data_IF_025203520899
#
_entry.id   IF_025203520899
#
_cell.length_a   1.000
_cell.length_b   1.000
_cell.length_c   1.000
_cell.angle_alpha   90.00
_cell.angle_beta   90.00
_cell.angle_gamma   90.00
#
_symmetry.space_group_name_H-M   'P 1'
#
loop_
_entity.id
_entity.type
_entity.pdbx_description
1 polymer ?
#
# COMPACT_ATOMS: atom_id res chain seq x y z
N UNK A 1 10.66 -2.72 5.76
CA UNK A 1 9.40 -2.16 5.03
C UNK A 1 9.66 -2.77 3.46
N UNK A 2 8.47 -3.20 3.00
CA UNK A 2 8.42 -3.81 1.45
C UNK A 2 7.14 -2.45 1.35
N UNK A 3 7.59 -1.65 -0.21
CA UNK A 3 6.99 -1.18 -0.55
C UNK A 3 6.46 -1.15 -2.41
N UNK A 4 5.30 -1.45 -2.56
CA UNK A 4 5.04 -1.71 -3.69
C UNK A 4 4.88 -0.62 -5.09
N UNK A 5 4.82 -0.70 -6.34
CA UNK A 5 5.03 0.47 -7.07
C UNK A 5 6.96 0.82 -6.95
N UNK A 6 7.48 -0.18 -6.94
CA UNK A 6 8.98 0.57 -6.72
C UNK A 6 9.43 1.76 -7.30
N UNK A 7 9.06 1.72 -8.84
CA UNK A 7 9.65 2.68 -9.83
C UNK A 7 8.71 3.93 -9.39
N UNK A 8 8.05 4.05 -8.71
CA UNK A 8 7.18 5.54 -7.76
C UNK A 8 8.29 6.21 -6.53
N UNK A 9 8.44 5.11 -6.17
CA UNK A 9 8.86 5.24 -4.39
C UNK A 9 9.92 6.58 -4.49
N UNK A 10 11.35 6.30 -5.18
CA UNK A 10 12.37 6.79 -5.06
C UNK A 10 12.55 8.00 -6.30
N UNK A 11 13.32 9.06 -6.20
CA UNK A 11 14.08 9.64 -7.49
C UNK A 11 14.51 9.41 -8.42
N UNK A 12 15.23 8.30 -8.96
CA UNK A 12 16.37 7.73 -9.40
C UNK A 12 16.43 7.80 -11.01
N UNK A 13 17.94 7.91 -10.72
CA UNK A 13 17.79 8.12 -12.23
C UNK A 13 17.80 7.09 -13.31
N UNK A 14 17.37 6.06 -12.66
CA UNK A 14 17.09 4.40 -13.30
C UNK A 14 15.63 4.32 -13.86
N UNK A 15 14.95 5.23 -12.85
CA UNK A 15 13.31 5.18 -12.65
C UNK A 15 13.32 5.39 -14.58
N UNK A 16 12.15 4.58 -14.97
CA UNK A 16 11.17 4.84 -16.38
C UNK A 16 10.88 6.01 -16.51
N UNK A 17 9.95 6.87 -15.50
CA UNK A 17 9.86 8.25 -15.48
C UNK A 17 11.26 9.42 -15.65
N UNK A 18 12.11 8.72 -15.59
CA UNK A 18 13.41 9.82 -16.03
C UNK A 18 13.53 10.07 -17.49
N UNK A 19 13.23 8.72 -17.95
CA UNK A 19 14.19 8.27 -19.37
C UNK A 19 13.62 9.58 -20.41
N UNK A 20 13.83 10.48 -21.19
CA UNK A 20 13.62 10.99 -22.23
C UNK A 20 12.89 12.06 -21.83
N UNK A 21 12.77 13.05 -23.23
CA UNK A 21 12.62 14.63 -22.82
C UNK A 21 11.58 15.04 -22.32
N UNK A 22 10.46 14.04 -22.69
CA UNK A 22 8.86 14.43 -22.84
C UNK A 22 8.76 14.10 -21.14
N UNK A 23 9.12 13.23 -20.45
CA UNK A 23 9.04 12.69 -19.32
C UNK A 23 9.61 13.91 -18.35
N UNK A 24 10.99 14.49 -18.58
CA UNK A 24 11.51 15.36 -18.09
C UNK A 24 10.87 16.71 -17.62
N UNK A 25 10.10 17.07 -19.14
CA UNK A 25 9.23 17.83 -19.22
C UNK A 25 8.16 17.85 -18.25
N UNK A 26 7.39 16.62 -18.11
CA UNK A 26 6.16 16.36 -17.26
C UNK A 26 6.74 16.31 -15.77
N UNK A 27 8.07 16.14 -15.28
CA UNK A 27 7.99 15.75 -14.06
C UNK A 27 8.42 17.31 -13.68
N UNK A 28 8.94 18.27 -14.75
CA UNK A 28 9.21 19.40 -14.21
C UNK A 28 7.78 20.31 -14.10
N UNK A 29 6.75 19.77 -15.04
CA UNK A 29 5.07 20.73 -15.34
C UNK A 29 4.44 20.51 -13.91
N UNK A 30 5.22 18.47 -13.39
CA UNK A 30 4.30 18.41 -12.10
C UNK A 30 5.24 19.25 -11.07
N UNK A 31 5.90 19.29 -10.99
CA UNK A 31 6.77 19.86 -9.54
C UNK A 31 6.43 21.38 -9.73
N UNK A 32 6.36 21.95 -11.03
CA UNK A 32 5.78 23.43 -10.62
C UNK A 32 4.11 23.47 -10.39
N UNK A 33 3.00 22.95 -10.99
CA UNK A 33 1.87 22.79 -10.96
C UNK A 33 0.83 21.92 -9.93
N UNK A 34 1.63 21.24 -8.51
CA UNK A 34 1.06 20.15 -7.70
C UNK A 34 2.83 19.96 -6.81
N UNK A 35 3.82 21.12 -6.78
CA UNK A 35 4.44 20.97 -5.75
C UNK A 35 5.33 19.86 -6.05
N UNK A 36 5.30 19.04 -6.25
CA UNK A 36 6.19 17.74 -6.34
C UNK A 36 6.20 16.86 -7.25
N UNK A 37 7.02 16.18 -8.01
CA UNK A 37 7.39 15.16 -9.13
C UNK A 37 6.23 14.03 -9.01
N UNK A 38 6.86 12.93 -9.76
CA UNK A 38 6.02 11.94 -10.07
C UNK A 38 6.68 10.54 -8.87
N UNK A 39 7.69 11.07 -7.97
CA UNK A 39 7.63 9.73 -6.69
C UNK A 39 7.22 10.65 -5.21
N UNK A 40 7.45 9.52 -4.81
CA UNK A 40 7.17 9.90 -3.52
C UNK A 40 7.75 10.27 -2.59
N UNK A 41 8.70 10.27 -2.55
CA UNK A 41 10.60 10.80 -2.01
C UNK A 41 10.31 10.08 -0.66
N UNK A 42 10.28 8.81 -0.43
CA UNK A 42 9.86 7.79 0.57
C UNK A 42 11.21 7.91 1.42
N UNK A 43 12.56 7.66 0.65
CA UNK A 43 13.42 7.95 0.96
C UNK A 43 14.15 9.20 2.00
N UNK A 44 13.70 10.86 1.61
CA UNK A 44 13.88 11.67 2.07
C UNK A 44 13.05 11.62 3.36
N UNK A 45 11.88 11.25 3.11
CA UNK A 45 11.02 11.36 4.14
C UNK A 45 10.83 10.27 5.23
N UNK A 46 11.95 9.25 5.15
CA UNK A 46 12.22 8.05 6.12
C UNK A 46 13.74 9.24 6.37
N UNK A 47 14.37 9.70 5.91
CA UNK A 47 15.81 9.79 6.37
C UNK A 47 15.26 11.29 6.88
N UNK A 48 14.29 12.20 6.75
CA UNK A 48 14.18 13.57 8.08
C UNK A 48 13.25 12.51 9.09
N UNK A 49 12.61 11.89 8.88
CA UNK A 49 12.26 11.17 10.50
C UNK A 49 13.08 10.33 11.01
N UNK A 50 14.07 10.14 10.77
CA UNK A 50 14.89 9.68 11.52
C UNK A 50 15.72 10.72 12.06
N UNK A 51 16.27 11.46 11.18
CA UNK A 51 16.83 12.60 11.71
C UNK A 51 16.67 13.23 12.76
N UNK A 52 15.39 13.55 12.97
CA UNK A 52 13.92 14.42 13.87
C UNK A 52 13.89 13.49 15.25
N UNK A 53 14.30 11.64 15.26
CA UNK A 53 14.15 11.12 16.23
C UNK A 53 12.79 10.05 16.25
N UNK A 54 11.75 10.58 15.25
CA UNK A 54 10.48 10.45 15.03
C UNK A 54 10.15 8.82 14.52
N UNK A 55 11.07 8.09 14.00
CA UNK A 55 11.29 6.56 13.59
C UNK A 55 12.49 6.22 13.91
N UNK A 56 12.49 4.51 14.41
CA UNK A 56 14.09 3.94 13.80
C UNK A 56 14.76 4.03 12.81
N UNK A 57 15.99 3.60 12.32
CA UNK A 57 16.49 3.18 10.98
C UNK A 57 15.91 2.20 10.37
N UNK A 58 15.65 2.44 9.30
CA UNK A 58 14.33 1.20 8.75
C UNK A 58 15.11 0.53 7.07
N UNK A 59 15.13 -0.28 7.11
CA UNK A 59 15.49 -0.83 5.37
C UNK A 59 14.02 -0.79 4.62
N UNK A 60 14.22 -0.11 3.63
CA UNK A 60 13.11 -0.06 2.15
C UNK A 60 13.40 -0.52 1.32
N UNK A 61 12.34 -1.81 1.11
CA UNK A 61 12.70 -2.77 -0.06
C UNK A 61 11.26 -1.95 -1.55
N UNK A 62 12.44 -1.56 -2.32
CA UNK A 62 11.00 -0.80 -3.59
C UNK A 62 11.05 -1.81 -4.24
N UNK A 63 9.60 -2.91 -4.45
CA UNK A 63 9.35 -3.85 -5.11
C UNK A 63 8.96 -3.28 -6.76
N UNK A 64 9.13 -3.01 -7.58
CA UNK A 64 8.85 -2.71 -9.16
C UNK A 64 8.23 -3.88 -9.48
N UNK A 65 7.17 -3.34 -9.97
CA UNK A 65 5.46 -3.69 -10.57
C UNK A 65 6.09 -4.14 -12.23
N UNK A 66 5.02 -5.30 -12.57
CA UNK A 66 4.63 -5.22 -13.78
C UNK A 66 4.33 -4.37 -15.01
N UNK A 67 3.99 -3.73 -15.55
CA UNK A 67 3.68 -2.58 -16.80
C UNK A 67 2.43 -3.26 -16.85
N UNK A 68 1.50 -2.00 -16.70
CA UNK A 68 0.01 -1.93 -17.69
C UNK A 68 -0.80 -3.14 -16.62
N UNK A 69 -1.52 -4.34 -17.58
CA UNK A 69 -2.62 -4.87 -17.15
C UNK A 69 -1.66 -5.54 -16.16
N UNK A 70 -0.61 -6.02 -16.09
CA UNK A 70 0.12 -7.53 -15.04
C UNK A 70 0.21 -6.60 -13.79
N UNK A 71 0.44 -5.64 -13.60
CA UNK A 71 0.73 -4.38 -12.62
C UNK A 71 -1.02 -5.10 -11.46
N UNK A 72 -2.20 -5.05 -12.70
CA UNK A 72 -3.06 -5.16 -11.85
C UNK A 72 -3.81 -6.23 -12.24
N UNK A 73 -3.49 -7.52 -12.58
CA UNK A 73 -2.94 -9.13 -12.70
C UNK A 73 -2.65 -9.26 -10.77
N UNK A 74 -1.21 -8.58 -10.70
CA UNK A 74 -0.18 -8.93 -9.50
C UNK A 74 -1.18 -8.21 -8.30
N UNK A 75 -1.78 -7.50 -8.24
CA UNK A 75 -2.56 -6.38 -6.82
C UNK A 75 -3.75 -6.86 -6.53
N UNK A 76 -4.33 -7.76 -7.40
CA UNK A 76 -6.11 -7.92 -7.43
C UNK A 76 -5.88 -9.21 -6.22
N UNK A 77 -6.48 -9.37 -5.05
CA UNK A 77 -6.68 -10.24 -4.32
C UNK A 77 -6.81 -11.53 -5.05
N UNK A 78 -6.40 -12.30 -5.52
CA UNK A 78 -6.87 -13.47 -5.91
C UNK A 78 -8.15 -14.07 -5.38
N UNK A 79 -7.85 -14.29 -4.00
CA UNK A 79 -8.88 -15.18 -3.44
C UNK A 79 -10.25 -14.53 -3.17
N UNK A 80 -10.47 -13.51 -3.45
CA UNK A 80 -11.91 -12.43 -3.24
C UNK A 80 -11.99 -12.39 -4.58
N UNK A 81 -11.39 -13.07 -5.78
CA UNK A 81 -12.29 -12.86 -7.21
C UNK A 81 -13.38 -13.98 -7.47
N UNK A 82 -14.40 -14.29 -6.97
CA UNK A 82 -15.31 -14.92 -6.88
C UNK A 82 -15.87 -14.64 -8.32
N UNK A 83 -16.92 -15.92 -9.08
CA UNK A 83 -17.52 -15.97 -11.06
C UNK A 83 -17.73 -14.66 -10.63
N UNK A 84 -19.01 -14.23 -9.63
CA UNK A 84 -19.78 -13.20 -9.73
C UNK A 84 -18.71 -11.88 -9.66
N UNK A 85 -17.87 -11.45 -9.01
CA UNK A 85 -17.40 -10.25 -8.94
C UNK A 85 -16.37 -10.00 -10.72
N UNK A 86 -15.90 -11.71 -10.62
CA UNK A 86 -14.93 -11.99 -12.24
C UNK A 86 -15.96 -11.21 -13.70
N UNK A 87 -17.42 -11.53 -12.73
CA UNK A 87 -18.41 -11.59 -14.18
C UNK A 87 -18.53 -10.03 -14.69
N UNK A 88 -18.94 -9.10 -13.12
CA UNK A 88 -19.24 -7.85 -12.88
C UNK A 88 -17.93 -7.18 -13.32
N UNK A 89 -16.71 -7.35 -13.05
CA UNK A 89 -15.36 -5.95 -13.24
C UNK A 89 -14.72 -6.40 -14.19
N UNK A 90 -14.56 -8.02 -14.72
CA UNK A 90 -14.02 -8.25 -15.92
C UNK A 90 -14.07 -7.68 -17.07
N UNK A 91 -15.84 -7.29 -17.21
CA UNK A 91 -16.66 -7.15 -17.89
C UNK A 91 -16.15 -5.61 -18.54
N UNK A 92 -15.73 -4.92 -17.36
CA UNK A 92 -15.15 -3.38 -17.18
C UNK A 92 -14.04 -3.31 -17.94
N UNK A 93 -13.31 -4.26 -17.34
CA UNK A 93 -11.35 -4.66 -17.86
C UNK A 93 -11.46 -5.79 -18.91
N UNK A 94 -11.46 -5.39 -20.09
CA UNK A 94 -11.33 -6.42 -20.96
C UNK A 94 -10.09 -6.85 -20.98
N UNK A 95 -9.30 -6.83 -20.62
CA UNK A 95 -7.72 -7.18 -20.60
C UNK A 95 -7.69 -8.10 -19.35
N UNK A 96 -8.23 -7.63 -18.19
CA UNK A 96 -7.89 -8.66 -17.03
C UNK A 96 -8.84 -9.97 -17.13
N UNK A 97 -8.81 -11.30 -17.00
CA UNK A 97 -9.30 -12.43 -16.99
C UNK A 97 -8.66 -13.31 -15.24
N UNK A 98 -9.57 -13.86 -15.03
CA UNK A 98 -9.40 -14.27 -13.44
C UNK A 98 -8.35 -15.60 -13.39
N UNK A 99 -7.98 -16.12 -14.61
CA UNK A 99 -6.84 -17.27 -14.87
C UNK A 99 -5.45 -16.15 -15.01
N UNK A 100 -6.09 -15.06 -15.08
CA UNK A 100 -4.51 -14.25 -15.27
C UNK A 100 -3.89 -13.69 -13.50
N UNK A 101 -4.82 -13.52 -12.54
CA UNK A 101 -4.52 -12.69 -11.93
C UNK A 101 -3.57 -13.96 -11.08
N UNK A 102 -2.08 -12.77 -10.45
CA UNK A 102 -1.24 -13.68 -9.96
C UNK A 102 -1.18 -12.98 -8.57
N UNK A 103 -1.71 -12.32 -8.09
CA UNK A 103 -1.45 -11.99 -6.54
C UNK A 103 -1.06 -12.82 -5.56
N UNK A 104 -1.14 -14.03 -5.29
CA UNK A 104 -0.81 -15.26 -4.70
C UNK A 104 0.75 -15.48 -5.08
N UNK A 105 0.92 -15.77 -6.30
CA UNK A 105 2.41 -15.59 -7.09
C UNK A 105 3.37 -15.04 -6.07
N UNK A 106 2.47 -13.45 -6.73
CA UNK A 106 3.37 -12.41 -6.49
C UNK A 106 4.43 -12.08 -4.61
N UNK A 107 2.89 -12.25 -4.19
CA UNK A 107 2.88 -12.37 -2.29
C UNK A 107 3.82 -13.53 -2.34
N UNK A 108 4.00 -15.16 -2.55
CA UNK A 108 4.61 -16.03 -2.10
C UNK A 108 6.00 -15.55 -2.57
N UNK A 109 6.44 -14.84 -3.50
CA UNK A 109 7.54 -13.98 -4.41
C UNK A 109 8.16 -13.23 -3.01
N UNK A 110 7.16 -12.50 -2.49
CA UNK A 110 7.87 -11.51 -1.60
C UNK A 110 8.16 -12.06 0.07
N UNK A 111 7.31 -13.11 0.29
CA UNK A 111 7.61 -13.82 1.93
C UNK A 111 8.92 -14.89 1.60
N UNK A 112 8.83 -15.46 0.46
CA UNK A 112 9.29 -17.31 0.31
C UNK A 112 10.70 -16.44 -0.42
N UNK A 113 10.80 -15.93 -1.22
CA UNK A 113 12.06 -15.39 -1.92
C UNK A 113 12.75 -14.09 -1.62
N UNK A 114 12.20 -12.94 -1.82
CA UNK A 114 12.96 -11.62 -1.48
C UNK A 114 12.91 -11.32 -0.06
N UNK A 115 12.37 -11.52 0.73
CA UNK A 115 12.41 -11.35 2.14
C UNK A 115 13.48 -12.10 3.06
N UNK A 116 13.59 -13.27 2.63
CA UNK A 116 14.32 -14.31 2.92
C UNK A 116 15.87 -13.82 2.64
N UNK A 117 16.05 -13.93 1.35
CA UNK A 117 16.99 -12.83 0.44
C UNK A 117 17.55 -11.60 1.31
N UNK A 118 16.75 -10.65 1.93
CA UNK A 118 16.95 -9.22 1.98
C UNK A 118 17.48 -9.55 3.45
N UNK A 119 16.50 -10.60 4.45
CA UNK A 119 16.89 -11.14 6.01
C UNK A 119 18.40 -11.64 5.78
N UNK A 120 18.75 -12.48 5.36
CA UNK A 120 20.29 -12.94 5.10
C UNK A 120 21.41 -11.98 4.44
N UNK A 121 20.92 -11.44 3.33
CA UNK A 121 21.87 -10.41 3.26
C UNK A 121 22.27 -8.63 3.85
N UNK A 122 21.23 -8.72 4.76
CA UNK A 122 21.35 -7.20 5.23
C UNK A 122 20.96 -7.59 6.78
N UNK A 123 21.29 -6.54 7.92
CA UNK A 123 21.34 -6.03 9.17
C UNK A 123 19.71 -5.64 9.62
N UNK A 124 19.02 -6.92 9.19
CA UNK A 124 17.24 -6.93 9.33
C UNK A 124 17.18 -7.28 10.86
N UNK A 125 15.92 -6.48 11.37
CA UNK A 125 14.82 -7.30 12.44
C UNK A 125 13.91 -7.83 11.61
N UNK A 126 14.16 -9.59 11.74
CA UNK A 126 13.70 -10.45 10.69
C UNK A 126 12.33 -10.11 11.05
N UNK A 127 11.70 -10.63 12.44
CA UNK A 127 10.87 -10.79 13.14
C UNK A 127 9.32 -10.08 12.38
N UNK A 128 8.18 -10.77 12.35
CA UNK A 128 6.86 -10.54 12.30
C UNK A 128 6.69 -8.66 12.63
N UNK A 129 6.84 -7.98 13.52
CA UNK A 129 7.08 -6.90 14.62
C UNK A 129 7.53 -5.73 13.74
N UNK A 130 8.75 -6.04 13.25
CA UNK A 130 9.54 -5.56 12.52
C UNK A 130 9.68 -5.30 11.37
N UNK A 131 8.40 -6.51 10.54
CA UNK A 131 8.51 -6.09 8.87
C UNK A 131 7.26 -5.76 8.57
N UNK A 132 6.96 -4.60 7.55
CA UNK A 132 5.81 -3.90 7.09
C UNK A 132 5.58 -3.44 6.18
N UNK A 133 4.66 -3.77 5.21
CA UNK A 133 4.34 -3.41 3.62
C UNK A 133 3.44 -2.17 3.28
N UNK A 134 3.70 -1.69 1.99
CA UNK A 134 2.67 -0.14 2.20
C UNK A 134 2.58 -0.16 0.90
N UNK A 135 1.47 0.63 0.05
CA UNK A 135 1.26 1.36 -0.53
C UNK A 135 -0.18 2.20 -0.97
N UNK A 136 -0.24 2.32 -2.24
CA UNK A 136 -1.54 3.32 -2.55
C UNK A 136 -2.36 2.31 -3.85
N UNK A 137 -3.45 2.97 -3.51
CA UNK A 137 -4.64 2.16 -4.61
C UNK A 137 -4.86 0.68 -4.51
N UNK A 138 -4.41 0.52 -6.04
CA UNK A 138 -4.39 -1.42 -6.06
C UNK A 138 -3.38 -1.87 -5.02
N UNK A 139 -2.12 -0.94 -5.16
CA UNK A 139 -1.26 -1.12 -3.85
C UNK A 139 -1.53 -1.28 -2.39
N UNK A 140 -3.06 -0.52 -1.81
CA UNK A 140 -2.77 -0.46 -0.87
C UNK A 140 -3.90 -1.66 -1.03
N UNK A 141 -4.25 -2.02 -1.37
CA UNK A 141 -5.41 -3.18 -1.71
C UNK A 141 -4.15 -4.87 -1.50
N UNK A 142 -3.54 -4.72 -1.92
CA UNK A 142 -2.07 -5.70 -2.19
C UNK A 142 -1.14 -5.66 -0.74
N UNK A 143 -1.58 -4.76 -0.69
CA UNK A 143 -0.62 -4.53 1.53
C UNK A 143 -1.97 -5.43 2.13
N UNK A 144 -3.06 -4.80 1.76
CA UNK A 144 -4.51 -4.83 2.71
C UNK A 144 -4.65 -6.99 2.72
N UNK A 145 -4.58 -7.40 1.35
CA UNK A 145 -4.32 -8.69 1.47
C UNK A 145 -2.87 -9.68 1.33
N UNK A 146 -1.70 -8.81 1.98
CA UNK A 146 -1.07 -9.64 2.22
C UNK A 146 -0.54 -9.71 3.53
N UNK A 147 -1.40 -8.61 4.34
CA UNK A 147 -1.32 -8.69 5.97
C UNK A 147 -2.50 -9.96 6.47
N UNK A 148 -3.08 -9.99 4.93
CA UNK A 148 -4.51 -10.74 6.04
C UNK A 148 -4.02 -12.76 5.54
N UNK A 149 -2.97 -12.54 4.29
CA UNK A 149 -2.54 -13.62 3.89
C UNK A 149 -1.32 -14.53 4.23
N UNK A 150 -1.15 -13.35 5.29
CA UNK A 150 0.50 -13.69 5.62
C UNK A 150 0.96 -13.08 7.17
N UNK A 151 -0.42 -12.73 8.06
CA UNK A 151 -0.40 -12.17 9.41
C UNK A 151 0.79 -12.61 9.95
N UNK A 152 1.47 -13.66 10.11
CA UNK A 152 2.73 -14.12 10.85
C UNK A 152 4.01 -13.57 9.93
N UNK A 153 4.15 -12.78 9.19
CA UNK A 153 5.02 -12.61 8.30
C UNK A 153 4.96 -10.92 8.55
N UNK A 154 3.62 -10.34 8.61
CA UNK A 154 3.98 -8.88 8.38
C UNK A 154 3.37 -8.05 10.14
N UNK A 155 4.07 -7.49 10.76
CA UNK A 155 3.44 -6.86 11.99
C UNK A 155 2.66 -5.61 11.77
N UNK A 156 2.95 -5.53 9.85
CA UNK A 156 1.66 -3.63 9.92
C UNK A 156 1.48 -3.80 8.38
N UNK A 157 0.54 -2.92 8.03
CA UNK A 157 0.34 -2.52 6.75
C UNK A 157 -0.37 -1.00 6.49
N UNK A 158 0.76 -0.30 5.58
CA UNK A 158 0.04 1.07 5.24
C UNK A 158 -1.06 0.54 3.49
N UNK A 159 -2.06 1.50 3.75
CA UNK A 159 -3.00 1.23 2.77
C UNK A 159 -3.57 2.57 2.29
N UNK A 160 -2.57 3.39 1.62
CA UNK A 160 -3.06 4.40 1.19
C UNK A 160 -4.09 4.21 0.04
N UNK A 161 -5.03 5.13 0.05
CA UNK A 161 -6.12 5.62 -0.74
C UNK A 161 -6.52 4.04 -1.80
N UNK A 162 -6.94 2.91 -0.63
CA UNK A 162 -7.04 1.42 -1.23
C UNK A 162 -8.20 1.90 -2.26
N UNK A 163 -8.09 0.82 -3.42
CA UNK A 163 -9.18 0.90 -4.24
C UNK A 163 -10.22 0.22 -3.75
N UNK A 164 -11.11 0.50 -2.96
CA UNK A 164 -12.11 -0.34 -2.21
C UNK A 164 -13.19 -0.92 -3.57
N UNK A 165 -13.39 0.11 -4.48
CA UNK A 165 -13.99 -0.24 -5.33
C UNK A 165 -14.15 -0.90 -6.13
N UNK A 166 -12.96 -1.48 -6.55
CA UNK A 166 -12.55 -3.06 -6.99
C UNK A 166 -13.75 -4.43 -6.12
N UNK A 167 -14.65 -4.30 -7.66
CA UNK A 167 -15.78 -5.79 -6.86
C UNK A 167 -16.83 -5.20 -5.97
N UNK A 168 -17.14 -3.75 -5.71
CA UNK A 168 -17.87 -3.39 -4.95
C UNK A 168 -17.62 -4.13 -3.32
N UNK A 169 -18.94 -4.25 -2.41
CA UNK A 169 -18.84 -4.31 -1.30
C UNK A 169 -18.05 -5.89 -1.30
N UNK A 170 -18.40 -6.55 -2.23
CA UNK A 170 -17.79 -8.07 -1.66
C UNK A 170 -16.49 -8.62 -1.92
N UNK A 171 -15.81 -7.27 -1.94
CA UNK A 171 -14.22 -7.22 -1.53
C UNK A 171 -13.88 -6.92 -0.02
N UNK A 172 -14.37 -6.18 0.19
CA UNK A 172 -14.56 -6.03 1.76
C UNK A 172 -15.33 -6.89 2.56
N UNK A 173 -16.06 -7.34 1.88
CA UNK A 173 -16.97 -8.81 2.62
C UNK A 173 -15.84 -9.88 3.06
N UNK A 174 -14.84 -10.12 1.97
CA UNK A 174 -14.20 -11.19 2.27
C UNK A 174 -13.26 -10.75 3.41
N UNK A 175 -12.68 -9.74 3.63
CA UNK A 175 -12.14 -9.68 5.01
C UNK A 175 -13.33 -10.08 6.35
N UNK A 176 -14.10 -9.49 6.31
CA UNK A 176 -14.84 -10.06 7.72
C UNK A 176 -14.63 -11.53 8.46
N UNK A 177 -14.11 -12.52 7.55
CA UNK A 177 -13.67 -13.58 7.65
C UNK A 177 -12.32 -14.18 7.61
N UNK A 178 -11.75 -13.17 7.10
CA UNK A 178 -9.68 -13.26 6.64
C UNK A 178 -9.20 -12.23 7.38
N UNK A 179 -9.57 -10.94 8.10
CA UNK A 179 -8.87 -10.32 8.47
C UNK A 179 -8.21 -10.58 9.78
N UNK A 180 -6.59 -10.69 9.80
CA UNK A 180 -6.44 -10.97 11.43
C UNK A 180 -6.76 -9.86 12.67
N UNK A 181 -6.54 -11.10 14.07
CA UNK A 181 -7.74 -10.81 14.88
C UNK A 181 -6.26 -9.27 15.12
N UNK A 182 -6.85 -8.46 16.22
CA UNK A 182 -5.93 -7.29 17.16
C UNK A 182 -5.43 -7.45 18.01
N UNK A 183 -4.16 -7.19 17.94
CA UNK A 183 -2.98 -7.80 19.01
C UNK A 183 -1.31 -7.16 18.81
N UNK A 184 -0.62 -7.83 17.71
CA UNK A 184 0.55 -7.50 17.11
C UNK A 184 0.46 -7.20 16.08
N UNK A 185 -0.80 -6.37 15.38
CA UNK A 185 -0.69 -5.86 14.03
C UNK A 185 -0.87 -4.37 14.58
N UNK A 186 -0.41 -3.32 13.14
CA UNK A 186 -0.54 -2.00 13.11
C UNK A 186 -0.88 -1.98 11.66
N UNK A 187 -2.22 -1.40 11.41
CA UNK A 187 -3.03 -1.47 10.13
C UNK A 187 -3.08 0.45 10.07
N UNK A 188 -2.95 0.57 8.85
CA UNK A 188 -2.84 2.43 8.54
C UNK A 188 -3.93 2.12 7.41
N UNK A 189 -4.95 2.96 7.16
CA UNK A 189 -6.02 3.60 6.03
C UNK A 189 -5.95 5.04 5.94
N UNK A 190 -6.18 5.54 4.36
CA UNK A 190 -6.25 6.79 4.16
C UNK A 190 -7.28 6.88 3.31
N UNK A 191 -7.56 8.22 2.93
CA UNK A 191 -8.38 8.50 1.47
C UNK A 191 -8.29 10.12 1.75
N UNK A 192 -8.28 10.60 0.45
CA UNK A 192 -8.96 11.87 0.11
C UNK A 192 -10.33 11.62 -0.19
N UNK A 193 -10.73 12.81 -0.68
CA UNK A 193 -11.83 12.87 -1.17
C UNK A 193 -12.36 13.66 -2.67
N UNK A 194 -11.88 14.15 -3.31
CA UNK A 194 -11.76 13.71 -4.58
C UNK A 194 -11.38 12.97 -5.92
N UNK A 195 -11.91 13.30 -6.54
CA UNK A 195 -11.07 12.12 -7.82
C UNK A 195 -11.70 10.60 -7.63
N UNK A 196 -11.29 9.98 -7.58
CA UNK A 196 -11.18 8.45 -7.63
C UNK A 196 -11.31 8.40 -6.21
N UNK A 197 -10.59 9.31 -5.12
CA UNK A 197 -10.96 8.76 -4.28
C UNK A 197 -12.28 9.41 -3.21
N UNK A 198 -13.31 10.45 -4.30
CA UNK A 198 -14.59 10.63 -3.63
C UNK A 198 -15.45 9.24 -3.42
N UNK A 199 -15.11 7.86 -4.22
CA UNK A 199 -16.07 6.86 -4.55
C UNK A 199 -15.30 6.01 -3.40
N UNK A 200 -14.18 5.84 -2.78
CA UNK A 200 -13.69 4.92 -1.55
C UNK A 200 -14.28 5.20 -0.26
N UNK A 201 -14.92 5.62 0.20
CA UNK A 201 -15.41 6.34 1.23
C UNK A 201 -16.31 4.91 2.14
N UNK A 202 -17.39 4.75 0.98
CA UNK A 202 -18.27 3.10 1.61
C UNK A 202 -17.82 2.09 2.10
N UNK A 203 -16.65 1.39 1.07
CA UNK A 203 -15.63 0.81 1.03
C UNK A 203 -14.65 0.88 2.70
N UNK A 204 -14.00 2.49 2.40
CA UNK A 204 -13.42 2.29 3.92
C UNK A 204 -14.24 2.45 5.10
N UNK A 205 -15.45 2.40 5.13
CA UNK A 205 -16.17 2.74 6.08
C UNK A 205 -16.39 1.56 6.42
N UNK A 206 -16.08 0.32 5.39
CA UNK A 206 -16.49 -1.11 5.75
C UNK A 206 -15.52 -1.80 6.45
N UNK A 207 -14.79 -1.42 6.14
CA UNK A 207 -13.21 -1.95 6.49
C UNK A 207 -12.88 -1.38 8.17
N UNK A 208 -13.57 -0.48 8.34
CA UNK A 208 -13.88 0.45 9.88
C UNK A 208 -14.05 -0.07 10.75
N UNK A 209 -15.53 -0.94 10.09
CA UNK A 209 -16.31 -1.36 11.12
C UNK A 209 -15.69 -3.12 10.85
N UNK A 210 -14.90 -3.98 9.93
CA UNK A 210 -14.12 -5.09 10.18
C UNK A 210 -13.18 -4.61 11.15
N UNK A 211 -12.38 -3.71 11.31
CA UNK A 211 -11.09 -3.78 12.35
C UNK A 211 -11.84 -3.62 13.84
N UNK A 212 -12.53 -2.64 14.04
CA UNK A 212 -13.80 -2.97 15.22
C UNK A 212 -14.19 -3.98 15.58
N UNK A 213 -15.07 -4.61 14.78
CA UNK A 213 -15.05 -6.52 15.14
C UNK A 213 -13.80 -7.23 15.70
N UNK A 214 -13.04 -6.74 14.58
CA UNK A 214 -11.72 -7.83 14.93
C UNK A 214 -10.61 -7.27 16.47
N UNK A 215 -11.40 -6.65 17.37
CA UNK A 215 -10.98 -5.93 18.62
C UNK A 215 -9.99 -5.11 18.20
N UNK A 216 -9.63 -4.45 16.92
CA UNK A 216 -8.47 -3.07 16.52
C UNK A 216 -8.87 -2.21 17.60
N UNK A 217 -8.08 -1.53 18.14
CA UNK A 217 -7.93 0.11 18.58
C UNK A 217 -8.13 1.34 18.26
N UNK A 218 -8.84 2.23 17.26
CA UNK A 218 -8.91 3.45 16.99
C UNK A 218 -7.76 4.25 17.72
N UNK A 219 -6.30 4.35 16.91
CA UNK A 219 -5.63 5.65 17.21
C UNK A 219 -4.05 4.59 17.94
N UNK A 220 -4.53 3.75 18.65
CA UNK A 220 -3.80 2.68 19.40
C UNK A 220 -2.85 1.81 17.91
N UNK A 221 -3.94 0.93 17.46
CA UNK A 221 -3.30 0.08 16.62
C UNK A 221 -3.69 -0.40 14.85
N UNK A 222 -4.95 0.65 14.94
CA UNK A 222 -5.46 0.88 13.47
C UNK A 222 -5.72 2.54 13.78
N UNK A 223 -5.79 3.07 12.45
CA UNK A 223 -5.54 4.56 12.38
C UNK A 223 -6.12 4.47 11.09
N UNK A 224 -7.37 5.11 10.60
CA UNK A 224 -7.82 5.08 9.10
C UNK A 224 -8.37 6.79 9.11
N UNK A 225 -7.71 7.76 8.04
CA UNK A 225 -7.90 8.92 7.99
C UNK A 225 -8.55 9.34 6.78
N UNK A 226 -8.82 10.73 6.72
CA UNK A 226 -9.88 11.13 5.66
C UNK A 226 -9.08 12.77 5.50
N UNK A 227 -8.48 12.74 4.02
CA UNK A 227 -7.73 13.95 4.02
C UNK A 227 -8.82 14.86 3.01
N UNK A 228 -9.56 16.09 3.38
CA UNK A 228 -10.54 16.67 2.76
C UNK A 228 -10.08 17.68 1.65
N UNK A 229 -10.37 17.68 0.38
CA UNK A 229 -10.05 18.15 -0.95
C UNK A 229 -8.72 17.52 -1.54
N UNK A 230 -8.09 16.75 -0.53
CA UNK A 230 -7.43 15.62 -1.32
C UNK A 230 -7.89 14.97 -2.83
N UNK A 231 -7.06 14.76 -3.55
CA UNK A 231 -7.15 13.94 -4.82
C UNK A 231 -5.90 12.48 -4.72
N UNK A 232 -6.40 11.49 -5.77
CA UNK A 232 -5.95 9.83 -5.96
C UNK A 232 -4.62 10.90 -7.02
N UNK A 233 -3.51 10.70 -6.23
CA UNK A 233 -2.13 11.67 -7.16
C UNK A 233 -1.02 11.20 -5.81
N UNK A 234 -0.09 11.21 -6.48
CA UNK A 234 1.20 10.81 -6.12
C UNK A 234 1.78 11.99 -4.74
N UNK A 235 1.00 13.65 -5.40
CA UNK A 235 1.47 14.39 -4.80
C UNK A 235 0.49 14.13 -3.22
N UNK A 236 -0.97 13.95 -3.45
CA UNK A 236 -1.34 13.90 -2.00
C UNK A 236 -1.18 12.78 -1.43
N UNK A 237 -0.46 11.91 -2.18
CA UNK A 237 0.23 10.76 -1.08
C UNK A 237 1.68 10.95 -0.41
N UNK A 238 2.18 11.67 -1.08
CA UNK A 238 3.93 12.41 -0.78
C UNK A 238 3.67 13.83 0.58
N UNK A 239 2.58 14.11 0.49
CA UNK A 239 2.66 15.35 1.31
C UNK A 239 2.11 14.79 2.83
N UNK A 240 1.26 13.50 2.30
CA UNK A 240 1.18 12.84 4.02
C UNK A 240 1.82 11.56 4.02
N UNK A 241 3.03 11.40 3.91
CA UNK A 241 3.40 9.94 4.16
C UNK A 241 4.25 9.71 5.34
N UNK A 242 4.85 11.25 5.87
CA UNK A 242 5.29 11.19 7.36
C UNK A 242 4.27 10.64 8.29
N UNK A 243 2.79 10.22 8.44
CA UNK A 243 1.70 10.39 8.95
C UNK A 243 1.86 8.64 9.09
N UNK A 244 1.57 7.51 8.41
CA UNK A 244 1.93 6.14 7.87
C UNK A 244 3.17 5.87 8.54
N UNK A 245 4.44 6.40 8.39
CA UNK A 245 5.38 6.11 8.84
C UNK A 245 5.89 6.05 10.09
N UNK A 246 5.13 7.31 11.01
CA UNK A 246 5.54 7.09 11.99
C UNK A 246 4.74 6.61 12.80
N UNK A 247 3.32 6.18 12.41
CA UNK A 247 2.51 5.37 13.10
C UNK A 247 2.85 3.85 12.98
N UNK A 248 3.41 3.36 11.65
CA UNK A 248 3.97 2.11 11.86
C UNK A 248 5.30 2.02 12.52
N UNK A 249 5.96 3.12 12.62
CA UNK A 249 7.38 2.97 12.81
C UNK A 249 8.17 3.09 14.36
N UNK A 250 7.21 4.55 14.80
CA UNK A 250 7.62 5.14 15.73
C UNK A 250 7.92 4.11 17.05
N UNK A 251 8.59 4.10 17.78
CA UNK A 251 9.23 3.44 18.94
C UNK A 251 8.30 3.90 20.33
N UNK A 252 8.09 4.71 20.22
CA UNK A 252 6.97 4.85 21.32
C UNK A 252 5.44 4.25 21.16
N UNK A 253 5.16 3.18 20.71
CA UNK A 253 3.66 2.77 20.46
C UNK A 253 4.06 1.28 21.25
N UNK A 254 5.32 0.81 22.03
CA UNK A 254 4.95 -0.33 22.46
C UNK A 254 5.29 -0.28 24.11
N UNK A 255 4.72 0.81 24.59
CA UNK A 255 4.38 0.58 26.12
C UNK A 255 3.15 0.90 26.45
#
# INVERSE_FOLDING_TARGET
>A
MYLHDGQMMFDQPTSPFNKGVLMKLYSLYAKLRYGTGFFWDVDKTVARLIEEGSIDPIILVSVYNLPKVKRRTEYMPQKMITEQIATDFLHKESDIRKENITSDKYLRFLVDELKPYVDQNYRTKSDQSNTFIMGSSMGGMISAYAISEYPEVFGGAACLSTHWPLGGNSVTSWYENHWPQAGNHRIYFDRGTEGYDSTYGPGQVHMDSIMKKNGFIRDLDWKSLVFEGESHTMAAWQKRLHIPLEFLLSSNSQK
#
